data_IF_953244671978
#
_entry.id   IF_953244671978
#
_cell.length_a   1.000
_cell.length_b   1.000
_cell.length_c   1.000
_cell.angle_alpha   90.00
_cell.angle_beta   90.00
_cell.angle_gamma   90.00
#
_symmetry.space_group_name_H-M   'P 1'
#
loop_
_entity.id
_entity.type
_entity.pdbx_description
1 polymer ?
#
# COMPACT_ATOMS: atom_id res chain seq x y z
N UNK A 1 -10.08 -5.13 22.84
CA UNK A 1 -9.29 -4.71 21.74
C UNK A 1 -10.45 -3.36 21.04
N UNK A 2 -9.62 -2.30 20.35
CA UNK A 2 -10.10 -1.58 20.14
C UNK A 2 -9.90 -1.48 18.02
N UNK A 3 -10.88 -0.89 17.73
CA UNK A 3 -11.06 -1.06 16.06
C UNK A 3 -10.03 0.69 15.62
N UNK A 4 -10.36 1.71 16.54
CA UNK A 4 -9.45 2.91 16.17
C UNK A 4 -7.55 2.56 16.56
N UNK A 5 -7.14 2.21 15.93
CA UNK A 5 -5.54 2.23 15.65
C UNK A 5 -4.51 3.24 16.20
N UNK A 6 -5.21 4.51 16.37
CA UNK A 6 -4.69 5.42 17.24
C UNK A 6 -4.62 4.94 18.78
N UNK A 7 -5.96 4.95 19.38
CA UNK A 7 -6.44 4.52 20.72
C UNK A 7 -5.82 3.30 20.85
N UNK A 8 -5.20 2.02 20.31
CA UNK A 8 -4.24 1.35 20.52
C UNK A 8 -3.26 1.43 20.49
N UNK A 9 -2.62 2.31 19.55
CA UNK A 9 -0.88 2.79 20.01
C UNK A 9 -0.66 3.40 21.00
N UNK A 10 -1.87 4.53 21.60
CA UNK A 10 -1.58 5.36 22.89
C UNK A 10 -1.90 4.29 23.96
N UNK A 11 -2.32 2.94 23.97
CA UNK A 11 -2.75 2.39 24.83
C UNK A 11 -1.09 1.27 25.18
N UNK A 12 -0.99 0.89 23.64
CA UNK A 12 0.45 0.21 24.16
C UNK A 12 1.86 1.13 24.29
N UNK A 13 2.04 1.98 23.65
CA UNK A 13 2.73 2.77 24.96
C UNK A 13 2.35 3.20 26.02
N UNK A 14 1.35 3.66 26.57
CA UNK A 14 0.61 4.11 27.76
C UNK A 14 1.37 2.23 28.87
N UNK A 15 1.15 1.47 28.47
CA UNK A 15 1.46 0.18 29.05
C UNK A 15 2.41 -0.34 28.94
N UNK A 16 3.51 0.57 28.11
CA UNK A 16 5.53 0.21 27.99
C UNK A 16 5.74 1.23 29.20
N UNK A 17 5.36 2.54 29.13
CA UNK A 17 5.93 3.27 29.94
C UNK A 17 5.31 2.40 31.26
N UNK A 18 4.37 2.48 31.53
CA UNK A 18 3.81 2.33 33.06
C UNK A 18 4.84 0.93 33.63
N UNK A 19 5.06 -0.17 32.95
CA UNK A 19 5.82 -1.50 32.85
C UNK A 19 7.24 -1.24 33.26
N UNK A 20 7.75 -0.48 32.59
CA UNK A 20 9.39 0.19 32.92
C UNK A 20 9.58 1.11 34.31
N UNK A 21 8.42 2.12 34.62
CA UNK A 21 8.57 2.97 35.76
C UNK A 21 7.87 2.07 36.74
N UNK A 22 7.40 0.91 36.68
CA UNK A 22 6.79 -0.08 38.07
C UNK A 22 6.14 0.34 38.68
N UNK A 23 5.62 1.29 38.86
CA UNK A 23 4.23 2.25 39.01
C UNK A 23 2.74 2.19 38.65
N UNK A 24 2.16 1.26 39.00
CA UNK A 24 0.96 0.90 38.77
C UNK A 24 -0.60 1.30 39.85
N UNK A 25 -0.75 2.45 39.54
CA UNK A 25 -2.02 2.95 40.39
C UNK A 25 -2.97 3.57 38.93
N UNK A 26 -3.84 4.04 39.88
CA UNK A 26 -5.28 4.26 39.10
C UNK A 26 -4.83 5.93 38.06
N UNK A 27 -4.15 6.81 39.37
CA UNK A 27 -3.67 8.18 38.59
C UNK A 27 -2.68 8.25 38.12
N UNK A 28 -1.78 7.38 37.73
CA UNK A 28 -0.76 7.26 37.32
C UNK A 28 -0.86 6.54 36.08
N UNK A 29 -1.68 5.71 35.99
CA UNK A 29 -2.42 5.28 34.72
C UNK A 29 -3.05 6.75 33.53
N UNK A 30 -3.92 7.16 34.65
CA UNK A 30 -4.45 8.28 33.93
C UNK A 30 -3.59 9.56 33.08
N UNK A 31 -3.06 9.98 33.94
CA UNK A 31 -1.67 10.73 33.65
C UNK A 31 -0.56 9.98 32.69
N UNK A 32 -0.33 9.07 32.45
CA UNK A 32 0.46 8.36 31.23
C UNK A 32 -0.40 8.70 30.33
N UNK A 33 -1.52 8.19 30.22
CA UNK A 33 -2.80 8.16 28.88
C UNK A 33 -2.53 9.53 28.26
N UNK A 34 -2.71 10.35 29.02
CA UNK A 34 -2.80 11.79 29.05
C UNK A 34 -2.01 12.23 28.31
N UNK A 35 -0.57 11.95 28.65
CA UNK A 35 0.48 12.48 28.47
C UNK A 35 1.34 12.04 27.22
N UNK A 36 0.70 10.65 26.94
CA UNK A 36 0.92 9.93 25.41
C UNK A 36 0.28 10.38 24.31
N UNK A 37 -1.11 10.65 24.62
CA UNK A 37 -2.01 11.04 23.72
C UNK A 37 -1.46 12.58 23.41
N UNK A 38 -0.83 13.09 24.01
CA UNK A 38 -0.35 14.81 23.60
C UNK A 38 0.78 14.56 22.60
N UNK A 39 1.48 13.48 23.19
CA UNK A 39 2.83 12.76 22.28
C UNK A 39 2.52 12.51 20.97
N UNK A 40 1.60 11.48 20.80
CA UNK A 40 0.73 10.96 19.73
C UNK A 40 0.33 12.20 19.01
N UNK A 41 -0.51 12.85 19.24
CA UNK A 41 -1.51 13.92 18.53
C UNK A 41 0.29 15.23 17.89
N UNK A 42 0.57 15.10 18.24
CA UNK A 42 2.09 16.05 18.23
C UNK A 42 2.98 15.15 16.67
N UNK A 43 3.10 13.47 16.65
CA UNK A 43 3.61 13.14 16.12
C UNK A 43 2.63 13.26 14.54
N UNK A 44 1.43 13.10 15.08
CA UNK A 44 0.34 12.63 13.93
C UNK A 44 0.76 14.64 13.34
N UNK A 45 0.88 15.42 13.41
CA UNK A 45 0.79 16.41 12.96
C UNK A 45 2.18 16.85 12.02
N UNK A 46 3.59 16.71 12.93
CA UNK A 46 4.85 16.26 12.11
C UNK A 46 4.44 15.15 10.93
N UNK A 47 3.96 14.35 11.32
CA UNK A 47 4.11 13.66 10.21
C UNK A 47 3.31 14.17 8.80
N UNK A 48 2.21 14.80 9.48
CA UNK A 48 1.32 15.02 8.19
C UNK A 48 1.76 16.17 7.21
N UNK A 49 2.67 17.21 8.28
CA UNK A 49 3.17 18.72 7.82
C UNK A 49 4.61 17.51 7.05
N UNK A 50 5.12 16.68 7.23
CA UNK A 50 6.30 16.23 6.40
C UNK A 50 5.80 15.56 5.13
N UNK A 51 4.82 14.65 4.89
CA UNK A 51 4.21 13.79 3.69
C UNK A 51 3.46 15.60 2.94
N UNK A 52 3.20 16.33 3.15
CA UNK A 52 2.77 17.30 2.52
C UNK A 52 3.85 18.36 1.99
N UNK A 53 4.93 18.65 2.65
CA UNK A 53 6.47 19.12 2.05
C UNK A 53 6.96 17.80 1.60
N UNK A 54 7.12 16.74 1.38
CA UNK A 54 8.07 15.40 1.07
C UNK A 54 6.83 15.58 -0.89
N UNK A 55 5.94 16.10 -0.73
CA UNK A 55 4.56 15.38 -2.00
C UNK A 55 4.70 17.46 -2.63
N UNK A 56 5.16 18.07 -1.88
CA UNK A 56 4.96 19.75 -2.64
C UNK A 56 4.31 19.98 -2.31
N UNK A 57 3.17 20.01 -1.50
CA UNK A 57 2.15 20.85 -0.88
C UNK A 57 2.12 20.95 0.86
N UNK A 58 3.26 22.24 1.30
CA UNK A 58 3.13 22.42 2.33
C UNK A 58 1.70 23.01 2.78
N UNK A 59 1.14 23.98 2.03
CA UNK A 59 -0.14 24.82 2.05
C UNK A 59 -0.91 23.95 2.30
N UNK A 60 -1.86 22.86 2.78
CA UNK A 60 -2.81 21.89 2.24
C UNK A 60 -3.45 22.52 4.26
N UNK A 61 -4.49 22.68 3.51
CA UNK A 61 -5.59 22.75 5.34
C UNK A 61 -5.18 21.95 6.03
N UNK A 62 -5.02 21.78 7.44
CA UNK A 62 -4.74 21.83 8.60
C UNK A 62 -5.44 20.16 8.67
N UNK A 63 -6.55 20.09 8.74
CA UNK A 63 -7.56 19.35 8.71
C UNK A 63 -7.11 18.19 7.82
N UNK A 64 -6.75 18.21 6.75
CA UNK A 64 -6.09 17.32 5.90
C UNK A 64 -4.79 16.78 6.04
N UNK A 65 -3.78 18.18 6.71
CA UNK A 65 -2.89 17.40 7.29
C UNK A 65 -2.72 16.30 8.64
N UNK A 66 -3.91 16.84 9.76
CA UNK A 66 -4.03 16.34 10.76
C UNK A 66 -4.71 13.93 10.10
N UNK A 67 -5.30 14.81 8.75
CA UNK A 67 -5.67 12.80 8.60
C UNK A 67 -4.61 12.40 7.88
N UNK A 68 -3.60 13.27 6.90
CA UNK A 68 -2.56 12.92 6.42
C UNK A 68 -1.27 11.87 7.33
N UNK A 69 -1.06 12.94 8.41
CA UNK A 69 -0.93 11.98 9.75
C UNK A 69 -1.06 11.01 10.16
N UNK A 70 -2.24 10.72 10.59
CA UNK A 70 -2.56 9.51 11.00
C UNK A 70 -2.31 8.47 10.29
N UNK A 71 -2.08 8.40 8.74
CA UNK A 71 -1.36 7.34 8.11
C UNK A 71 -0.43 6.69 8.61
N UNK A 72 0.55 7.04 9.66
CA UNK A 72 1.77 6.46 10.59
C UNK A 72 1.15 5.03 10.96
N UNK A 73 -0.02 5.58 11.22
CA UNK A 73 -0.60 4.16 12.34
C UNK A 73 -1.29 3.45 11.40
N UNK A 74 -2.14 3.63 10.35
CA UNK A 74 -2.95 3.38 9.44
C UNK A 74 -1.80 1.77 7.74
N UNK A 75 -2.29 0.35 8.57
CA UNK A 75 -1.74 -0.48 7.32
C UNK A 75 -2.68 -0.75 6.58
N UNK A 76 -2.47 -0.75 5.00
CA UNK A 76 -3.37 -1.57 4.60
C UNK A 76 -2.65 -2.86 3.57
N UNK A 77 -3.15 -3.86 3.67
CA UNK A 77 -2.52 -5.22 3.25
C UNK A 77 -0.91 -5.62 3.53
N UNK A 78 -0.57 -5.04 4.99
CA UNK A 78 0.96 -5.08 5.16
C UNK A 78 1.57 -3.97 4.71
N UNK A 79 1.28 -3.00 4.24
CA UNK A 79 2.25 -1.46 3.89
C UNK A 79 1.61 -0.33 5.01
N UNK A 80 2.21 0.13 5.40
CA UNK A 80 2.10 1.17 5.77
C UNK A 80 1.23 2.54 5.11
N UNK A 81 0.85 3.15 4.82
CA UNK A 81 0.25 4.41 4.10
C UNK A 81 0.99 5.44 4.01
N UNK A 82 1.94 5.69 4.86
CA UNK A 82 2.89 6.73 4.67
C UNK A 82 3.39 6.38 3.33
N UNK A 83 4.40 4.89 3.51
CA UNK A 83 5.20 4.93 2.62
C UNK A 83 4.39 4.64 1.26
N UNK A 84 3.27 4.16 1.06
CA UNK A 84 2.29 3.54 -0.02
C UNK A 84 2.20 4.93 -0.86
N UNK A 85 1.52 6.02 -0.13
CA UNK A 85 0.96 7.43 -0.49
C UNK A 85 2.29 7.81 -1.14
N UNK A 86 3.19 7.90 -0.34
CA UNK A 86 4.85 8.85 -0.89
C UNK A 86 5.00 8.53 -2.63
N UNK A 87 5.04 6.91 -2.19
CA UNK A 87 5.55 6.34 -3.52
C UNK A 87 4.66 6.41 -4.76
N UNK A 88 3.01 6.36 -4.57
CA UNK A 88 2.23 6.52 -5.52
C UNK A 88 2.36 7.97 -6.03
N UNK A 89 2.64 9.30 -5.13
CA UNK A 89 3.11 10.66 -5.47
C UNK A 89 3.98 10.53 -6.61
N UNK A 90 5.72 9.89 -5.99
CA UNK A 90 6.69 9.62 -7.34
C UNK A 90 6.10 8.94 -8.25
N UNK A 91 5.43 8.08 -8.30
CA UNK A 91 4.85 6.79 -9.76
C UNK A 91 3.78 7.83 -10.09
N UNK A 92 2.68 8.41 -9.72
CA UNK A 92 1.99 9.32 -10.56
C UNK A 92 2.83 10.56 -11.36
N UNK A 93 3.70 11.05 -10.56
CA UNK A 93 4.45 12.34 -10.94
C UNK A 93 5.12 11.87 -12.24
N UNK A 94 5.83 11.06 -12.21
CA UNK A 94 6.15 9.88 -13.19
C UNK A 94 5.56 9.85 -14.73
N UNK A 95 4.08 9.31 -14.37
CA UNK A 95 3.09 8.87 -15.26
C UNK A 95 2.86 9.93 -16.32
N UNK A 96 2.57 11.38 -15.05
CA UNK A 96 1.99 12.37 -15.74
C UNK A 96 2.75 13.23 -16.48
N UNK A 97 4.25 13.37 -16.11
CA UNK A 97 5.33 13.99 -17.31
C UNK A 97 5.37 13.21 -18.37
N UNK A 98 5.53 11.89 -18.39
CA UNK A 98 5.81 10.81 -19.58
C UNK A 98 4.33 11.13 -20.40
N UNK A 99 2.91 11.26 -19.86
CA UNK A 99 1.75 11.56 -21.13
C UNK A 99 1.48 13.24 -21.03
N UNK A 100 2.06 13.84 -20.59
CA UNK A 100 2.04 15.80 -20.73
C UNK A 100 0.95 15.81 -19.96
N UNK A 101 0.18 15.06 -18.58
CA UNK A 101 -1.04 15.53 -17.85
C UNK A 101 -0.70 16.55 -16.97
N UNK A 102 -1.62 16.93 -15.97
CA UNK A 102 -1.29 18.13 -14.78
C UNK A 102 -0.70 17.21 -13.92
N UNK A 103 0.66 17.54 -13.49
CA UNK A 103 1.50 16.58 -12.70
C UNK A 103 0.98 17.15 -11.28
N UNK A 104 0.77 18.46 -10.88
CA UNK A 104 0.23 18.92 -9.53
C UNK A 104 -0.82 18.22 -9.01
N UNK A 105 -2.11 18.28 -10.21
CA UNK A 105 -3.29 17.51 -10.20
C UNK A 105 -2.86 16.37 -9.70
N UNK A 106 -2.57 15.28 -10.32
CA UNK A 106 -1.97 13.94 -10.16
C UNK A 106 -1.26 13.37 -8.75
N UNK A 107 -0.60 14.57 -8.75
CA UNK A 107 0.88 14.20 -7.22
C UNK A 107 -0.60 14.54 -6.22
N UNK A 108 -1.26 15.31 -6.43
CA UNK A 108 -2.09 16.02 -5.73
C UNK A 108 -3.13 14.34 -4.90
N UNK A 109 -3.65 14.07 -5.56
CA UNK A 109 -4.59 13.60 -6.18
C UNK A 109 -4.32 11.87 -5.44
N UNK A 110 -2.95 11.47 -6.14
CA UNK A 110 -2.41 10.50 -5.39
C UNK A 110 -1.99 10.66 -4.03
N UNK A 111 -1.84 11.67 -3.32
CA UNK A 111 -1.81 12.06 -2.09
C UNK A 111 -2.96 12.22 -0.81
N UNK A 112 -3.78 12.39 -1.43
CA UNK A 112 -5.04 12.28 -0.74
C UNK A 112 -6.40 11.13 -1.10
N UNK A 113 -6.01 10.04 -1.99
CA UNK A 113 -6.69 9.09 -2.39
C UNK A 113 -7.44 8.33 -1.47
N UNK A 114 -6.49 7.94 -0.08
CA UNK A 114 -6.49 7.33 1.16
C UNK A 114 -6.99 7.60 2.02
N UNK A 115 -7.17 9.26 2.25
CA UNK A 115 -7.64 9.54 3.23
C UNK A 115 -8.66 9.07 4.37
N UNK A 116 -9.75 8.66 3.53
CA UNK A 116 -11.09 8.46 4.09
C UNK A 116 -10.77 6.81 4.94
N UNK A 117 -9.38 6.09 4.48
CA UNK A 117 -9.07 4.55 5.87
C UNK A 117 -8.57 5.05 6.56
N UNK A 118 -8.45 6.17 7.08
CA UNK A 118 -8.53 6.82 8.71
C UNK A 118 -9.91 7.08 9.05
N UNK A 119 -10.85 7.25 8.35
CA UNK A 119 -11.89 7.57 8.73
C UNK A 119 -13.22 6.12 9.17
N UNK A 120 -12.55 5.38 8.25
CA UNK A 120 -13.58 4.28 8.35
C UNK A 120 -13.94 3.55 9.67
N UNK A 121 -13.83 3.95 10.60
CA UNK A 121 -14.19 3.30 11.77
C UNK A 121 -14.90 4.51 12.64
N UNK A 122 -14.96 5.78 12.06
CA UNK A 122 -15.84 6.95 12.55
C UNK A 122 -17.31 6.60 11.68
N UNK A 123 -16.65 5.89 10.06
CA UNK A 123 -18.38 6.40 9.15
C UNK A 123 -18.57 4.75 8.54
N UNK A 124 -19.06 4.20 9.26
CA UNK A 124 -20.27 3.16 8.59
C UNK A 124 -20.31 3.05 7.15
N UNK A 125 -20.71 1.94 6.28
CA UNK A 125 -21.28 1.82 5.27
C UNK A 125 -20.70 2.72 4.30
N UNK A 126 -19.97 3.65 4.64
CA UNK A 126 -19.34 4.68 3.03
C UNK A 126 -17.76 4.02 2.89
N UNK A 127 -17.50 3.34 1.21
CA UNK A 127 -16.41 3.35 1.16
C UNK A 127 -15.41 4.48 0.96
N UNK A 128 -14.01 4.19 1.61
CA UNK A 128 -13.01 5.09 1.77
C UNK A 128 -12.49 5.95 0.72
N UNK A 129 -12.93 5.84 -0.94
CA UNK A 129 -12.46 6.32 -1.57
C UNK A 129 -13.51 7.36 -1.78
N UNK A 130 -15.15 7.60 -1.64
CA UNK A 130 -16.40 8.37 -1.37
C UNK A 130 -16.18 9.12 -0.05
N UNK A 131 -15.54 8.59 0.96
CA UNK A 131 -15.24 9.73 2.06
C UNK A 131 -13.89 10.56 1.82
N UNK A 132 -12.89 10.25 0.79
CA UNK A 132 -11.74 10.48 0.33
C UNK A 132 -12.13 12.04 -0.61
N UNK A 133 -12.73 11.55 -1.62
CA UNK A 133 -13.72 12.70 -2.38
C UNK A 133 -14.46 13.77 -1.63
N UNK A 134 -15.28 13.74 -0.20
CA UNK A 134 -16.30 14.49 0.25
C UNK A 134 -14.86 15.24 1.24
N UNK A 135 -13.51 14.72 1.65
CA UNK A 135 -13.01 15.28 2.19
C UNK A 135 -12.15 16.70 1.35
N UNK A 136 -12.14 16.16 0.06
CA UNK A 136 -11.41 17.44 -1.32
C UNK A 136 -12.46 18.20 -1.03
N UNK A 137 -13.71 17.83 -1.58
CA UNK A 137 -15.08 18.62 -1.65
C UNK A 137 -14.64 19.74 -0.80
N UNK A 138 -14.99 19.26 0.56
CA UNK A 138 -15.08 20.24 1.91
C UNK A 138 -14.27 20.87 1.91
N UNK A 139 -12.85 20.75 1.63
CA UNK A 139 -11.79 21.37 2.64
C UNK A 139 -11.41 22.01 0.88
N UNK A 140 -10.94 21.62 -0.07
CA UNK A 140 -9.96 22.37 -1.24
C UNK A 140 -11.17 22.71 -2.24
N UNK A 141 -12.92 22.34 -2.32
CA UNK A 141 -13.71 22.76 -2.88
C UNK A 141 -13.12 22.76 -4.88
N UNK A 142 -12.31 21.32 -4.89
CA UNK A 142 -12.25 21.23 -6.23
C UNK A 142 -12.60 19.64 -6.72
N UNK A 143 -13.72 19.73 -7.72
CA UNK A 143 -14.37 18.53 -8.20
C UNK A 143 -13.84 17.92 -8.84
N UNK A 144 -12.43 18.74 -9.69
CA UNK A 144 -11.70 17.75 -10.49
C UNK A 144 -11.03 16.66 -9.75
N UNK A 145 -10.06 16.98 -8.53
CA UNK A 145 -9.77 16.79 -7.81
C UNK A 145 -10.13 15.33 -6.71
N UNK A 146 -11.79 15.78 -6.69
CA UNK A 146 -12.61 14.99 -5.61
C UNK A 146 -12.59 13.85 -6.54
N UNK A 147 -13.48 13.95 -7.92
CA UNK A 147 -13.19 13.04 -9.13
C UNK A 147 -12.12 12.14 -9.34
N UNK A 148 -10.81 12.93 -9.26
CA UNK A 148 -9.63 11.95 -9.66
C UNK A 148 -9.42 11.52 -8.21
N UNK A 149 -9.91 12.06 -7.05
CA UNK A 149 -9.68 10.71 -5.90
C UNK A 149 -10.29 9.42 -5.60
N UNK A 150 -11.85 9.93 -6.03
CA UNK A 150 -12.81 8.72 -5.77
C UNK A 150 -12.96 7.86 -6.67
N UNK A 151 -12.21 8.28 -8.24
CA UNK A 151 -12.54 6.94 -8.86
C UNK A 151 -11.73 6.28 -8.88
N UNK A 152 -10.62 6.16 -8.46
CA UNK A 152 -9.43 5.11 -8.17
C UNK A 152 -9.37 4.01 -7.57
N UNK A 153 -10.90 3.21 -7.10
CA UNK A 153 -11.26 2.13 -7.51
C UNK A 153 -12.24 1.36 -8.73
N UNK A 154 -12.37 2.47 -9.65
CA UNK A 154 -13.25 1.84 -10.74
C UNK A 154 -14.93 1.93 -10.46
N UNK A 155 -14.75 2.05 -9.60
CA UNK A 155 -16.81 2.21 -9.55
C UNK A 155 -17.72 3.54 -9.39
N UNK A 156 -16.50 4.61 -9.97
CA UNK A 156 -17.09 6.13 -10.00
C UNK A 156 -15.88 5.82 -11.14
N UNK A 157 -16.72 6.75 -12.84
CA UNK A 157 -16.03 7.20 -14.25
C UNK A 157 -15.24 8.21 -13.82
N UNK A 158 -13.60 7.61 -14.24
CA UNK A 158 -13.11 8.84 -14.03
C UNK A 158 -13.26 9.66 -15.09
N UNK A 159 -13.54 10.98 -14.72
CA UNK A 159 -13.16 12.20 -15.68
C UNK A 159 -11.98 13.41 -16.59
N UNK A 160 -11.42 12.68 -16.38
CA UNK A 160 -9.84 13.20 -16.84
C UNK A 160 -8.76 12.10 -17.04
N UNK A 161 -7.80 12.36 -17.51
CA UNK A 161 -6.68 11.80 -17.80
C UNK A 161 -5.35 11.54 -16.29
N UNK A 162 -5.99 12.54 -15.39
CA UNK A 162 -5.34 12.61 -14.50
C UNK A 162 -6.15 11.16 -13.32
N UNK A 163 -7.30 11.39 -13.30
CA UNK A 163 -7.96 10.26 -12.36
C UNK A 163 -7.17 8.85 -13.01
N UNK A 164 -7.38 8.98 -14.30
CA UNK A 164 -6.48 7.47 -14.79
C UNK A 164 -5.74 7.23 -14.03
N UNK A 165 -4.26 7.92 -14.06
CA UNK A 165 -2.87 8.29 -13.97
C UNK A 165 -3.15 7.58 -12.15
N UNK A 166 -3.90 8.02 -11.46
CA UNK A 166 -4.19 8.06 -10.23
C UNK A 166 -4.64 6.57 -10.53
N UNK A 167 -5.70 5.95 -10.84
CA UNK A 167 -5.42 4.36 -10.62
C UNK A 167 -4.64 4.01 -11.25
N UNK A 168 -3.71 3.58 -12.11
CA UNK A 168 -2.58 3.05 -12.33
C UNK A 168 -1.84 3.37 -11.39
N UNK A 169 -1.15 4.21 -10.77
CA UNK A 169 -0.09 4.29 -9.74
C UNK A 169 -0.59 4.00 -8.89
N UNK A 170 -1.71 3.34 -8.12
CA UNK A 170 -2.39 2.65 -7.29
C UNK A 170 -1.95 1.53 -7.02
N UNK A 171 -2.58 0.89 -8.42
CA UNK A 171 -2.33 -0.39 -9.22
C UNK A 171 -0.87 -0.57 -8.75
N UNK A 172 -0.34 -0.19 -9.58
CA UNK A 172 1.58 0.07 -9.52
C UNK A 172 2.23 -0.62 -8.62
N UNK A 173 2.02 0.37 -7.62
CA UNK A 173 2.46 0.56 -5.88
C UNK A 173 1.69 -0.74 -5.07
N UNK A 174 0.31 -1.07 -5.47
CA UNK A 174 0.06 -1.88 -5.17
C UNK A 174 0.28 -3.65 -5.35
N UNK A 175 0.89 -3.89 -6.65
CA UNK A 175 0.96 -4.51 -7.45
C UNK A 175 2.47 -5.53 -7.50
N UNK A 176 3.57 -4.49 -6.86
CA UNK A 176 5.30 -4.92 -6.90
C UNK A 176 5.46 -5.78 -5.88
N UNK A 177 6.37 -6.97 -5.83
CA UNK A 177 6.73 -7.69 -4.70
C UNK A 177 6.82 -7.12 -3.48
N UNK A 178 6.35 -7.72 -2.31
CA UNK A 178 6.50 -7.29 -0.93
C UNK A 178 5.86 -6.12 -0.52
N UNK A 179 5.19 -5.22 -1.47
CA UNK A 179 3.84 -4.22 -1.07
C UNK A 179 3.01 -4.55 -0.43
N UNK A 180 2.49 -5.79 -0.37
CA UNK A 180 1.27 -6.36 0.18
C UNK A 180 2.15 -7.58 1.02
N UNK A 181 1.74 -7.88 2.18
CA UNK A 181 2.02 -9.52 3.28
C UNK A 181 1.62 -10.07 2.12
N UNK A 182 0.10 -10.20 1.95
CA UNK A 182 -0.39 -11.58 1.20
C UNK A 182 0.02 -11.63 -0.60
N UNK A 183 0.28 -10.23 -0.75
CA UNK A 183 1.17 -10.99 -2.17
C UNK A 183 2.71 -11.23 -2.14
N UNK A 184 2.81 -11.53 -0.82
CA UNK A 184 4.26 -11.77 -0.75
C UNK A 184 4.24 -13.59 -0.67
N UNK A 185 3.41 -13.84 0.36
CA UNK A 185 3.09 -15.13 0.70
C UNK A 185 2.09 -15.96 -0.93
N UNK A 186 0.98 -15.17 -1.80
CA UNK A 186 0.85 -16.07 -2.33
C UNK A 186 2.01 -15.73 -3.67
N UNK A 187 2.95 -15.12 -4.16
CA UNK A 187 4.00 -14.65 -4.80
C UNK A 187 4.79 -16.02 -4.43
N UNK A 188 4.95 -16.16 -3.39
CA UNK A 188 5.88 -17.28 -3.08
C UNK A 188 5.16 -18.62 -3.50
N UNK A 189 3.83 -19.14 -3.41
CA UNK A 189 2.92 -19.96 -3.37
C UNK A 189 2.76 -20.01 -5.15
N UNK A 190 2.99 -19.10 -5.95
CA UNK A 190 2.78 -19.36 -7.31
C UNK A 190 4.27 -19.77 -7.89
N UNK A 191 5.26 -19.08 -7.51
CA UNK A 191 6.47 -19.18 -7.46
C UNK A 191 7.17 -20.68 -7.25
N UNK A 192 6.62 -21.64 -6.34
CA UNK A 192 6.86 -22.86 -5.57
C UNK A 192 5.60 -23.66 -6.75
N UNK A 193 4.67 -23.33 -6.83
CA UNK A 193 3.85 -24.33 -7.92
C UNK A 193 4.15 -24.27 -9.44
N UNK A 194 4.90 -23.11 -9.88
CA UNK A 194 5.32 -23.36 -11.44
C UNK A 194 6.67 -24.40 -11.06
N UNK A 195 7.72 -23.80 -9.60
CA UNK A 195 8.56 -24.69 -9.92
C UNK A 195 8.00 -26.39 -9.29
N UNK A 196 7.27 -26.40 -9.04
CA UNK A 196 6.47 -28.09 -8.68
C UNK A 196 6.06 -28.50 -10.31
N UNK A 197 5.62 -27.77 -10.65
CA UNK A 197 5.19 -28.14 -12.58
C UNK A 197 6.38 -28.80 -12.62
N UNK A 198 7.84 -28.05 -13.22
CA UNK A 198 8.70 -28.48 -13.45
C UNK A 198 9.45 -30.06 -12.95
N UNK A 199 9.52 -29.85 -11.58
CA UNK A 199 9.75 -30.78 -10.85
C UNK A 199 9.03 -32.20 -10.62
N UNK A 200 7.81 -32.23 -11.17
CA UNK A 200 7.22 -33.75 -11.52
C UNK A 200 8.33 -34.54 -12.97
N UNK A 201 8.63 -34.19 -13.94
CA UNK A 201 9.71 -34.98 -14.23
C UNK A 201 10.43 -35.14 -13.93
N UNK A 202 10.93 -36.91 -13.79
CA UNK A 202 12.12 -37.20 -13.55
C UNK A 202 13.16 -37.12 -14.48
N UNK A 203 13.55 -36.59 -15.09
CA UNK A 203 14.39 -36.21 -16.18
C UNK A 203 15.12 -34.80 -15.06
N UNK A 204 13.74 -34.10 -14.73
CA UNK A 204 14.66 -32.94 -14.24
C UNK A 204 14.88 -33.22 -12.60
N UNK A 205 16.35 -31.99 -12.60
CA UNK A 205 17.09 -32.34 -11.53
C UNK A 205 16.78 -31.05 -10.65
N UNK A 206 16.57 -29.88 -11.14
CA UNK A 206 16.32 -28.26 -10.38
C UNK A 206 15.09 -27.60 -11.48
N UNK A 207 14.42 -26.68 -10.75
CA UNK A 207 13.78 -25.77 -11.51
C UNK A 207 13.52 -24.79 -10.54
N UNK A 208 13.66 -23.60 -10.89
CA UNK A 208 13.62 -21.91 -10.11
C UNK A 208 13.18 -21.29 -11.29
N UNK A 209 11.86 -20.79 -10.82
CA UNK A 209 11.54 -19.44 -10.95
C UNK A 209 11.66 -18.34 -10.64
N UNK A 210 11.78 -17.29 -12.10
CA UNK A 210 13.05 -16.02 -11.59
C UNK A 210 12.25 -15.08 -12.42
N UNK A 211 12.46 -13.89 -12.17
CA UNK A 211 11.87 -12.46 -12.78
C UNK A 211 10.16 -12.61 -12.40
N UNK A 212 10.00 -12.94 -10.74
CA UNK A 212 8.56 -12.83 -10.61
C UNK A 212 7.76 -14.24 -11.28
N UNK A 213 8.20 -15.33 -11.56
CA UNK A 213 7.63 -16.33 -12.22
C UNK A 213 7.41 -16.38 -13.55
N UNK A 214 7.96 -15.04 -14.39
CA UNK A 214 8.22 -15.08 -16.04
C UNK A 214 9.07 -15.48 -16.38
N UNK A 215 9.93 -16.13 -15.80
CA UNK A 215 10.84 -17.61 -16.37
C UNK A 215 11.03 -18.40 -15.46
N UNK A 216 10.90 -19.99 -16.01
CA UNK A 216 11.54 -21.29 -15.37
C UNK A 216 12.55 -21.65 -15.61
N UNK A 217 13.83 -21.63 -14.96
CA UNK A 217 15.13 -22.22 -15.69
C UNK A 217 14.78 -23.73 -15.02
N UNK A 218 14.81 -24.26 -15.99
CA UNK A 218 14.91 -25.93 -15.73
C UNK A 218 16.14 -26.20 -16.01
N UNK A 219 16.77 -27.19 -14.96
CA UNK A 219 17.89 -28.21 -14.55
C UNK A 219 17.66 -29.54 -15.31
N UNK A 220 18.22 -30.00 -16.22
CA UNK A 220 17.72 -31.49 -16.96
C UNK A 220 19.13 -32.53 -15.85
N UNK A 221 19.00 -33.57 -15.44
CA UNK A 221 19.63 -34.72 -15.53
C UNK A 221 19.79 -35.29 -16.59
N UNK A 222 21.65 -35.24 -16.85
CA UNK A 222 21.78 -35.72 -17.91
C UNK A 222 22.55 -36.99 -18.56
N UNK A 223 21.81 -37.65 -17.24
CA UNK A 223 22.25 -39.36 -17.30
C UNK A 223 20.47 -39.56 -17.70
N UNK A 224 19.77 -39.06 -18.02
CA UNK A 224 18.20 -39.28 -17.85
C UNK A 224 17.40 -38.55 -19.16
N UNK A 225 18.13 -37.78 -19.45
CA UNK A 225 17.54 -36.96 -20.57
C UNK A 225 19.04 -36.52 -21.63
N UNK A 226 18.44 -36.67 -23.20
CA UNK A 226 18.77 -36.47 -24.20
C UNK A 226 18.81 -34.47 -24.55
N UNK A 227 19.22 -34.46 -25.15
CA UNK A 227 19.17 -32.81 -26.05
C UNK A 227 18.07 -32.85 -26.62
N UNK A 228 17.26 -33.77 -27.49
CA UNK A 228 15.82 -33.83 -27.92
C UNK A 228 14.93 -34.03 -27.07
N UNK A 229 15.48 -34.99 -26.16
CA UNK A 229 14.41 -35.31 -24.92
C UNK A 229 14.10 -33.66 -24.11
N UNK A 230 15.06 -32.75 -23.89
CA UNK A 230 15.35 -31.55 -23.49
C UNK A 230 14.47 -30.62 -23.62
N UNK A 231 14.48 -30.48 -25.29
CA UNK A 231 13.12 -29.74 -26.32
C UNK A 231 11.81 -30.20 -25.70
N UNK A 232 11.85 -31.16 -25.94
CA UNK A 232 10.53 -31.78 -26.07
C UNK A 232 9.62 -31.56 -24.44
N UNK A 233 10.71 -32.23 -23.81
CA UNK A 233 10.08 -31.72 -22.26
C UNK A 233 10.08 -30.23 -21.65
N UNK A 234 10.66 -29.42 -22.20
CA UNK A 234 10.74 -27.68 -22.34
C UNK A 234 9.51 -26.97 -22.80
N UNK A 235 8.97 -27.91 -24.09
CA UNK A 235 7.57 -27.41 -24.47
C UNK A 235 6.67 -28.17 -23.64
N UNK A 236 6.63 -29.37 -23.44
CA UNK A 236 5.17 -29.42 -22.21
C UNK A 236 4.85 -28.85 -21.14
N UNK A 237 6.17 -28.40 -20.49
CA UNK A 237 6.27 -27.69 -18.87
C UNK A 237 5.55 -26.63 -19.31
N UNK A 238 6.22 -26.09 -20.55
CA UNK A 238 5.38 -24.36 -20.61
C UNK A 238 4.25 -24.46 -21.34
N UNK A 239 3.58 -25.50 -21.79
CA UNK A 239 2.43 -26.03 -22.26
C UNK A 239 1.41 -26.12 -20.81
N UNK A 240 2.03 -26.60 -19.55
CA UNK A 240 1.39 -26.86 -19.04
C UNK A 240 1.45 -25.76 -17.49
N UNK A 241 2.11 -24.40 -17.63
CA UNK A 241 2.37 -23.34 -17.12
C UNK A 241 1.68 -22.84 -17.48
N UNK A 242 1.21 -22.42 -18.78
CA UNK A 242 -0.01 -21.71 -19.58
C UNK A 242 -1.54 -22.11 -19.15
#
# INVERSE_FOLDING_TARGET
>A
SCFDPIIREVGALALAKLLKDGRVHPGSIEETIKNIKVEVAKEIKRTGEKMAYDAGFPDLPVEIVKLLGRFKYRFSYGQNLVKHTLEMVSIGEALAMEVGADINLVKKACLLHDLGKVLTHEIEGKPHHHISGDIVRKYLKDEVLANAVESHHGDIEPKSTEAILVQIADAISGARPGARKDNYEDYVKRVKALEDIAKQYDQVHEAYAIHAGREVRVIFRPEKASDEDVIVLTRKIAKEIE
#
